data_IF_923561091229
#
_entry.id   IF_923561091229
#
_cell.length_a   1.000
_cell.length_b   1.000
_cell.length_c   1.000
_cell.angle_alpha   90.00
_cell.angle_beta   90.00
_cell.angle_gamma   90.00
#
_symmetry.space_group_name_H-M   'P 1'
#
loop_
_entity.id
_entity.type
_entity.pdbx_description
1 polymer ?
#
# COMPACT_ATOMS: atom_id res chain seq x y z
N UNK A 1 23.07 31.59 -14.72
CA UNK A 1 22.33 32.19 -13.48
C UNK A 1 20.60 32.08 -14.39
N UNK A 2 20.30 31.21 -13.91
CA UNK A 2 18.97 30.29 -13.85
C UNK A 2 18.31 29.29 -12.60
N UNK A 3 19.35 28.69 -12.24
CA UNK A 3 19.42 27.39 -10.74
C UNK A 3 18.74 28.57 -9.48
N UNK A 4 19.81 29.35 -9.11
CA UNK A 4 19.61 30.10 -7.70
C UNK A 4 18.96 30.47 -7.63
N UNK A 5 17.74 31.32 -8.65
CA UNK A 5 16.57 32.19 -8.46
C UNK A 5 15.34 31.25 -8.21
N UNK A 6 15.14 29.42 -8.81
CA UNK A 6 14.60 28.97 -8.34
C UNK A 6 14.63 28.42 -6.71
N UNK A 7 15.58 28.16 -6.40
CA UNK A 7 15.85 27.48 -4.68
C UNK A 7 15.12 28.65 -3.34
N UNK A 8 15.74 29.87 -4.09
CA UNK A 8 14.61 30.85 -3.45
C UNK A 8 13.46 31.31 -3.09
N UNK A 9 12.96 30.74 -4.23
CA UNK A 9 11.24 31.43 -4.29
C UNK A 9 10.73 29.71 -3.51
N UNK A 10 11.24 28.57 -3.81
CA UNK A 10 10.85 27.49 -2.87
C UNK A 10 10.98 27.88 -1.39
N UNK A 11 12.19 28.14 -0.70
CA UNK A 11 12.45 28.76 0.56
C UNK A 11 11.37 29.49 1.45
N UNK A 12 11.22 30.76 0.65
CA UNK A 12 9.69 31.48 1.07
C UNK A 12 8.26 30.95 1.47
N UNK A 13 8.20 30.20 0.27
CA UNK A 13 7.30 29.36 0.28
C UNK A 13 6.90 28.12 1.44
N UNK A 14 7.62 27.65 1.54
CA UNK A 14 8.28 26.44 3.15
C UNK A 14 8.20 27.30 4.60
N UNK A 15 8.58 28.39 4.33
CA UNK A 15 8.92 29.18 5.66
C UNK A 15 7.09 29.78 6.41
N UNK A 16 6.71 30.04 5.15
CA UNK A 16 4.97 30.26 5.30
C UNK A 16 4.17 29.41 5.33
N UNK A 17 4.57 28.40 5.38
CA UNK A 17 3.80 27.02 6.19
C UNK A 17 4.47 26.44 7.55
N UNK A 18 5.13 26.90 7.95
CA UNK A 18 6.14 27.02 9.41
C UNK A 18 7.31 25.86 9.32
N UNK A 19 8.05 25.85 8.73
CA UNK A 19 8.58 24.65 8.25
C UNK A 19 10.23 25.33 8.51
N UNK A 20 10.37 25.04 9.96
CA UNK A 20 12.21 25.39 9.77
C UNK A 20 12.61 24.35 9.45
N UNK A 21 13.96 24.42 8.83
CA UNK A 21 14.95 23.55 8.09
C UNK A 21 16.15 23.81 8.69
N UNK A 22 16.51 23.18 9.68
CA UNK A 22 17.96 23.44 10.25
C UNK A 22 18.68 22.58 9.68
N UNK A 23 19.54 23.34 8.59
CA UNK A 23 20.83 23.41 7.53
C UNK A 23 21.89 22.74 8.59
N UNK A 24 21.93 21.77 9.42
CA UNK A 24 23.36 21.37 9.81
C UNK A 24 23.19 20.47 10.81
N UNK A 25 22.68 18.93 9.70
CA UNK A 25 23.65 17.84 10.16
C UNK A 25 22.85 16.34 9.40
N UNK A 26 23.61 15.68 8.59
CA UNK A 26 22.90 15.12 7.57
C UNK A 26 22.46 13.51 7.95
N UNK A 27 20.95 13.69 8.56
CA UNK A 27 20.27 11.96 8.70
C UNK A 27 18.85 12.92 8.72
N UNK A 28 18.02 12.31 7.74
CA UNK A 28 16.61 12.74 7.37
C UNK A 28 15.91 11.79 8.58
N UNK A 29 15.40 12.11 9.69
CA UNK A 29 14.96 11.60 10.56
C UNK A 29 13.34 12.20 10.82
N UNK A 30 12.58 11.93 9.92
CA UNK A 30 11.38 12.85 10.03
C UNK A 30 10.77 11.83 11.11
N UNK A 31 10.37 12.47 12.47
CA UNK A 31 9.80 12.71 13.23
C UNK A 31 8.73 13.53 13.17
N UNK A 32 7.54 12.97 13.08
CA UNK A 32 5.92 13.70 13.12
C UNK A 32 6.20 13.66 14.56
N UNK A 33 5.60 15.06 14.88
CA UNK A 33 5.28 15.69 16.66
C UNK A 33 3.68 15.82 15.96
N UNK A 34 2.42 15.09 16.10
CA UNK A 34 1.26 16.26 16.21
C UNK A 34 1.32 16.75 17.25
N UNK A 35 1.13 17.74 17.12
CA UNK A 35 0.54 18.88 18.21
C UNK A 35 -0.70 18.33 18.84
N UNK A 36 -1.00 18.64 20.58
CA UNK A 36 -2.08 18.97 21.20
C UNK A 36 -3.27 18.98 20.34
N UNK A 37 -3.35 20.28 19.56
CA UNK A 37 -4.62 20.81 19.43
C UNK A 37 -4.79 20.04 17.48
N UNK A 38 -3.85 19.67 16.76
CA UNK A 38 -4.45 18.92 15.54
C UNK A 38 -4.75 17.79 16.25
N UNK A 39 -4.75 17.09 17.13
CA UNK A 39 -5.36 15.97 17.56
C UNK A 39 -6.30 15.93 18.17
N UNK A 40 -6.90 17.05 19.00
CA UNK A 40 -8.10 17.69 19.70
C UNK A 40 -8.97 18.04 17.88
N UNK A 41 -8.45 18.46 17.06
CA UNK A 41 -9.65 18.95 15.65
C UNK A 41 -9.48 17.41 15.14
N UNK A 42 -8.91 16.33 15.32
CA UNK A 42 -9.49 15.15 14.25
C UNK A 42 -10.63 14.47 15.24
N UNK A 43 -10.43 14.87 16.15
CA UNK A 43 -11.65 14.48 17.40
C UNK A 43 -13.11 15.22 17.39
N UNK A 44 -12.74 16.36 16.98
CA UNK A 44 -13.94 17.21 16.79
C UNK A 44 -14.67 17.05 15.15
N UNK A 45 -13.64 16.98 14.70
CA UNK A 45 -14.16 16.34 13.07
C UNK A 45 -15.14 14.96 12.68
N UNK A 46 -14.85 14.42 13.76
CA UNK A 46 -15.47 12.88 14.00
C UNK A 46 -17.13 13.34 14.12
N UNK A 47 -17.75 14.21 14.89
CA UNK A 47 -18.99 14.66 14.72
C UNK A 47 -19.84 15.05 13.94
N UNK A 48 -19.34 15.07 12.34
CA UNK A 48 -20.20 15.80 11.46
C UNK A 48 -20.66 14.45 10.38
N UNK A 49 -21.81 13.67 10.85
CA UNK A 49 -22.85 12.96 9.62
C UNK A 49 -23.24 14.00 8.32
N UNK A 50 -21.74 14.06 7.75
CA UNK A 50 -22.14 14.53 6.64
C UNK A 50 -22.22 12.87 5.61
N UNK A 51 -23.69 13.00 5.37
CA UNK A 51 -24.22 11.50 4.26
C UNK A 51 -23.53 11.40 2.87
N UNK A 52 -22.28 11.14 3.22
CA UNK A 52 -21.44 10.73 1.26
C UNK A 52 -22.09 9.61 0.80
N UNK A 53 -23.43 10.52 -0.10
CA UNK A 53 -23.68 9.38 -1.20
C UNK A 53 -22.76 8.98 -1.88
N UNK A 54 -22.15 7.86 -1.95
CA UNK A 54 -21.92 7.10 -2.97
C UNK A 54 -22.28 7.55 -4.19
N UNK A 55 -21.99 8.33 -4.92
CA UNK A 55 -22.11 8.45 -6.28
C UNK A 55 -22.22 6.84 -6.73
N UNK A 56 -23.00 6.16 -6.86
CA UNK A 56 -22.85 4.77 -7.72
C UNK A 56 -23.29 5.34 -8.95
N UNK A 57 -22.36 5.58 -9.71
CA UNK A 57 -22.93 5.23 -10.86
C UNK A 57 -23.21 4.03 -11.70
N UNK A 58 -24.54 4.44 -11.90
CA UNK A 58 -25.35 2.99 -12.47
C UNK A 58 -25.17 2.49 -13.14
N UNK A 59 -23.89 2.61 -14.11
CA UNK A 59 -23.43 2.04 -14.98
C UNK A 59 -22.38 1.20 -15.13
N UNK A 60 -21.68 0.79 -13.47
CA UNK A 60 -20.49 -0.18 -13.08
C UNK A 60 -21.56 -1.45 -13.27
N UNK A 61 -20.89 -2.15 -13.98
CA UNK A 61 -21.41 -3.63 -14.86
C UNK A 61 -21.16 -4.46 -13.28
N UNK A 62 -21.80 -4.82 -12.44
CA UNK A 62 -21.76 -5.41 -10.77
C UNK A 62 -21.27 -6.40 -11.10
N UNK A 63 -20.99 -6.97 -12.31
CA UNK A 63 -20.35 -8.39 -12.95
C UNK A 63 -18.99 -8.51 -12.79
N UNK A 64 -18.61 -7.23 -12.78
CA UNK A 64 -16.84 -6.53 -12.46
C UNK A 64 -16.43 -6.97 -11.32
N UNK A 65 -17.50 -7.07 -10.24
CA UNK A 65 -16.51 -6.93 -8.94
C UNK A 65 -16.87 -8.59 -8.43
N UNK A 66 -15.42 -8.99 -8.53
CA UNK A 66 -15.37 -10.73 -8.16
C UNK A 66 -14.88 -10.36 -7.02
N UNK A 67 -15.38 -11.37 -6.14
CA UNK A 67 -15.50 -11.73 -4.46
C UNK A 67 -13.83 -12.40 -4.37
N UNK A 68 -13.10 -11.80 -5.08
CA UNK A 68 -11.56 -12.69 -4.49
C UNK A 68 -11.27 -11.12 -3.29
N UNK A 69 -11.18 -12.00 -2.16
CA UNK A 69 -11.12 -11.18 -0.90
C UNK A 69 -9.63 -11.32 -0.47
N UNK A 70 -8.90 -10.46 0.09
CA UNK A 70 -8.18 -10.22 1.09
C UNK A 70 -8.72 -10.49 2.30
N UNK A 71 -8.63 -11.24 3.43
CA UNK A 71 -8.94 -11.10 4.83
C UNK A 71 -8.20 -9.79 5.14
N UNK A 72 -8.74 -8.73 5.27
CA UNK A 72 -7.97 -7.22 5.44
C UNK A 72 -7.50 -6.39 4.31
N UNK A 73 -6.18 -5.87 4.89
CA UNK A 73 -5.23 -4.85 4.33
C UNK A 73 -4.27 -6.08 4.05
N UNK A 74 -3.14 -5.81 3.20
CA UNK A 74 -2.17 -6.54 2.54
C UNK A 74 -1.06 -5.57 2.44
N UNK A 75 0.38 -5.69 2.43
CA UNK A 75 1.10 -4.94 2.63
C UNK A 75 2.34 -5.10 1.10
N UNK A 76 2.03 -4.33 0.13
CA UNK A 76 2.19 -4.32 -1.32
C UNK A 76 3.60 -3.61 -1.70
N UNK A 77 4.25 -3.96 -2.16
CA UNK A 77 5.40 -3.17 -2.69
C UNK A 77 4.58 -2.74 -4.58
N UNK A 78 4.16 -1.60 -4.86
CA UNK A 78 3.24 -0.86 -5.89
C UNK A 78 4.26 -1.24 -7.52
N UNK A 79 5.52 -0.47 -6.73
CA UNK A 79 6.26 -0.90 -8.35
C UNK A 79 6.11 -1.91 -8.91
N UNK A 80 6.86 -2.98 -7.56
CA UNK A 80 7.06 -4.21 -7.86
C UNK A 80 5.48 -4.72 -8.72
N UNK A 81 4.66 -4.53 -7.88
CA UNK A 81 3.47 -5.11 -8.70
C UNK A 81 2.83 -4.71 -9.81
N UNK A 82 3.43 -3.46 -9.91
CA UNK A 82 2.86 -2.82 -12.03
C UNK A 82 3.43 -3.64 -12.97
N UNK A 83 4.67 -3.75 -12.24
CA UNK A 83 5.87 -4.89 -13.27
C UNK A 83 5.26 -6.10 -13.56
N UNK A 84 5.32 -6.67 -12.44
CA UNK A 84 4.55 -8.04 -12.54
C UNK A 84 3.29 -8.20 -13.49
N UNK A 85 2.72 -7.26 -13.30
CA UNK A 85 1.18 -7.27 -14.05
C UNK A 85 1.21 -6.97 -15.32
N UNK A 86 2.66 -6.10 -15.30
CA UNK A 86 2.63 -5.75 -17.42
C UNK A 86 3.29 -6.71 -17.63
N UNK A 87 4.15 -7.51 -17.01
CA UNK A 87 5.22 -8.42 -17.18
C UNK A 87 4.21 -10.15 -18.00
N UNK A 88 2.89 -9.97 -17.16
CA UNK A 88 2.02 -11.64 -17.06
C UNK A 88 1.20 -10.98 -18.24
N UNK A 89 0.85 -10.01 -18.41
CA UNK A 89 -0.52 -9.56 -18.66
C UNK A 89 -0.95 -8.34 -19.80
N UNK A 90 0.51 -7.92 -20.31
CA UNK A 90 0.46 -7.28 -21.17
C UNK A 90 0.44 -7.55 -22.68
N UNK A 91 0.52 -9.27 -23.12
CA UNK A 91 0.61 -10.03 -24.34
C UNK A 91 -0.08 -11.78 -24.51
N UNK A 92 -1.10 -11.42 -23.19
CA UNK A 92 -0.94 -12.86 -22.73
C UNK A 92 -1.91 -13.33 -23.87
N UNK A 93 -2.88 -12.63 -24.45
CA UNK A 93 -3.27 -13.74 -25.78
C UNK A 93 -2.98 -13.19 -26.72
N UNK A 94 -2.87 -13.67 -27.85
CA UNK A 94 -2.68 -13.69 -29.28
C UNK A 94 -3.66 -13.18 -29.82
N UNK A 95 -4.03 -12.65 -30.70
CA UNK A 95 -5.36 -12.29 -31.60
C UNK A 95 -7.07 -11.91 -30.55
N UNK A 96 -6.22 -11.40 -29.60
CA UNK A 96 -7.51 -10.95 -28.67
C UNK A 96 -7.19 -9.78 -28.07
N UNK A 97 -7.80 -8.18 -28.34
CA UNK A 97 -7.43 -7.24 -27.49
C UNK A 97 -7.19 -7.02 -26.02
N UNK A 98 -6.73 -8.07 -25.39
CA UNK A 98 -7.11 -7.50 -23.52
C UNK A 98 -6.90 -6.70 -23.08
N UNK A 99 -7.28 -5.68 -22.46
CA UNK A 99 -6.74 -4.44 -21.81
C UNK A 99 -7.00 -4.74 -20.10
N UNK A 100 -6.53 -3.45 -19.54
CA UNK A 100 -6.20 -3.89 -17.80
C UNK A 100 -7.78 -4.19 -17.23
N UNK A 101 -8.79 -3.07 -18.11
CA UNK A 101 -10.29 -3.27 -17.33
C UNK A 101 -10.26 -4.85 -17.55
N UNK A 102 -9.92 -5.52 -18.29
CA UNK A 102 -10.51 -7.18 -18.30
C UNK A 102 -9.48 -7.51 -17.19
N UNK A 103 -8.29 -7.42 -16.61
CA UNK A 103 -7.95 -7.92 -15.64
C UNK A 103 -8.65 -8.26 -14.28
N UNK A 104 -9.34 -8.97 -13.76
CA UNK A 104 -10.06 -9.27 -12.27
C UNK A 104 -9.23 -10.03 -11.65
N UNK A 105 -9.61 -9.44 -10.11
CA UNK A 105 -9.13 -9.98 -8.67
C UNK A 105 -9.64 -10.93 -8.74
N UNK A 106 -9.11 -12.74 -8.00
CA UNK A 106 -10.05 -13.79 -8.17
C UNK A 106 -9.56 -13.92 -6.48
N UNK A 107 -8.58 -13.73 -5.81
CA UNK A 107 -8.06 -14.29 -4.59
C UNK A 107 -7.17 -14.25 -4.24
N UNK A 108 -6.46 -14.72 -3.20
CA UNK A 108 -4.67 -14.46 -3.18
C UNK A 108 -4.47 -15.34 -1.77
N UNK A 109 -3.11 -16.03 -1.87
CA UNK A 109 -2.54 -17.10 -1.06
C UNK A 109 -1.67 -16.24 0.00
N UNK A 110 -1.59 -16.03 1.17
CA UNK A 110 -0.76 -15.34 2.35
C UNK A 110 -0.06 -16.08 3.04
N UNK A 111 1.15 -15.38 2.56
CA UNK A 111 2.57 -16.24 3.03
C UNK A 111 3.23 -15.17 4.85
N UNK A 112 2.46 -15.37 5.54
CA UNK A 112 2.69 -13.99 6.61
C UNK A 112 1.99 -12.34 6.23
N UNK A 113 2.93 -11.76 6.26
CA UNK A 113 2.45 -10.26 5.53
C UNK A 113 2.90 -10.39 3.99
N UNK A 114 3.56 -11.25 3.05
CA UNK A 114 3.61 -11.17 1.82
C UNK A 114 2.73 -12.14 1.23
N UNK A 115 1.86 -11.54 0.45
CA UNK A 115 0.58 -11.77 -0.90
C UNK A 115 0.91 -12.44 -1.96
N UNK A 116 0.28 -13.42 -2.46
CA UNK A 116 0.28 -14.09 -3.98
C UNK A 116 -1.01 -13.72 -4.50
N UNK A 117 -1.11 -12.74 -5.59
CA UNK A 117 -2.11 -11.91 -5.63
C UNK A 117 -2.65 -12.99 -6.94
N UNK A 118 -3.72 -13.41 -7.53
CA UNK A 118 -4.28 -14.22 -8.17
C UNK A 118 -5.51 -13.46 -9.25
N UNK A 119 -5.07 -13.33 -10.28
CA UNK A 119 -5.68 -12.48 -11.09
C UNK A 119 -6.23 -13.37 -12.53
N UNK A 120 -7.53 -12.90 -12.79
CA UNK A 120 -7.84 -14.26 -14.39
C UNK A 120 -8.48 -12.67 -15.49
N UNK A 121 -8.22 -12.74 -16.79
CA UNK A 121 -8.40 -12.12 -17.42
C UNK A 121 -9.77 -12.09 -17.74
N UNK A 122 -10.75 -11.84 -18.06
CA UNK A 122 -12.26 -12.07 -18.50
C UNK A 122 -12.49 -12.25 -20.38
N UNK A 123 -11.79 -11.71 -20.41
CA UNK A 123 -11.87 -11.85 -22.30
C UNK A 123 -10.98 -13.33 -22.57
N UNK A 124 -10.22 -13.33 -22.47
CA UNK A 124 -9.54 -14.78 -22.44
C UNK A 124 -9.19 -15.85 -21.50
N UNK A 125 -10.03 -15.35 -20.57
CA UNK A 125 -9.94 -16.60 -19.73
C UNK A 125 -8.21 -16.72 -18.90
N UNK A 126 -7.00 -16.32 -18.91
CA UNK A 126 -5.87 -16.52 -18.91
C UNK A 126 -5.85 -15.92 -17.20
N UNK A 127 -5.31 -17.04 -16.36
CA UNK A 127 -4.89 -16.97 -14.95
C UNK A 127 -3.79 -16.90 -14.74
N UNK A 128 -3.08 -15.88 -13.88
CA UNK A 128 -1.84 -16.04 -13.32
C UNK A 128 -1.62 -15.10 -12.08
N UNK A 129 -0.35 -15.52 -10.99
CA UNK A 129 -0.58 -14.79 -9.90
C UNK A 129 0.99 -13.96 -9.95
N UNK A 130 0.98 -12.74 -8.94
CA UNK A 130 1.67 -11.77 -8.62
C UNK A 130 2.04 -11.84 -7.29
N UNK A 131 3.50 -11.63 -6.91
CA UNK A 131 3.66 -11.86 -5.68
C UNK A 131 3.56 -10.12 -5.20
N UNK A 132 3.31 -9.90 -3.78
CA UNK A 132 2.73 -8.08 -3.33
C UNK A 132 4.34 -7.53 -3.42
N UNK A 133 5.20 -8.29 -3.39
CA UNK A 133 6.54 -7.91 -2.88
C UNK A 133 7.49 -8.92 -3.55
N UNK A 134 9.22 -8.05 -3.70
CA UNK A 134 9.92 -9.05 -4.56
C UNK A 134 10.34 -10.29 -4.19
N UNK A 135 11.04 -11.32 -4.38
CA UNK A 135 11.61 -12.31 -4.31
C UNK A 135 12.92 -11.71 -3.16
N UNK A 136 12.95 -12.77 -2.05
CA UNK A 136 14.41 -12.45 -1.26
C UNK A 136 15.32 -12.13 -1.57
N UNK A 137 16.12 -13.15 -2.71
CA UNK A 137 17.29 -12.70 -3.40
C UNK A 137 17.57 -10.80 -3.79
N UNK A 138 16.67 -9.93 -4.16
CA UNK A 138 16.19 -8.57 -4.91
C UNK A 138 16.22 -7.72 -3.61
N UNK A 139 15.38 -8.10 -2.07
CA UNK A 139 15.05 -7.18 -1.41
C UNK A 139 14.66 -8.16 -0.07
N UNK A 140 15.02 -6.87 0.83
CA UNK A 140 14.47 -7.94 2.06
C UNK A 140 13.35 -8.06 2.23
N UNK A 141 12.93 -9.27 3.05
CA UNK A 141 11.19 -10.34 2.75
C UNK A 141 10.80 -9.53 3.95
N UNK A 142 9.81 -9.16 3.27
CA UNK A 142 8.81 -8.03 4.98
C UNK A 142 8.68 -9.28 6.18
N UNK A 143 8.48 -10.18 5.92
CA UNK A 143 8.06 -11.05 7.28
C UNK A 143 9.77 -10.82 8.11
N UNK A 144 10.88 -10.86 7.62
CA UNK A 144 12.29 -10.94 7.94
C UNK A 144 12.15 -9.57 8.44
N UNK A 145 12.03 -8.34 7.72
CA UNK A 145 11.72 -6.95 8.02
C UNK A 145 11.09 -6.75 9.54
N UNK A 146 9.79 -7.41 9.32
CA UNK A 146 8.76 -7.01 10.72
C UNK A 146 9.41 -7.73 11.59
N UNK A 147 10.28 -9.16 11.91
CA UNK A 147 10.54 -9.67 12.72
C UNK A 147 11.86 -8.86 13.14
N UNK A 148 12.95 -8.65 12.43
CA UNK A 148 13.85 -8.24 12.65
C UNK A 148 13.75 -6.47 13.39
N UNK A 149 12.94 -6.00 12.72
CA UNK A 149 12.17 -4.31 13.30
C UNK A 149 11.78 -4.65 15.23
N UNK A 150 10.87 -5.85 15.40
CA UNK A 150 10.51 -5.73 16.67
C UNK A 150 11.45 -6.62 17.24
N UNK A 151 12.13 -7.22 16.95
CA UNK A 151 13.35 -7.44 17.93
C UNK A 151 14.29 -6.48 18.18
N UNK A 152 14.36 -5.46 16.93
CA UNK A 152 15.49 -3.93 17.29
C UNK A 152 14.90 -3.40 18.06
N UNK A 153 13.19 -3.13 18.13
CA UNK A 153 12.35 -2.10 19.09
C UNK A 153 12.45 -2.83 20.76
N UNK A 154 13.06 -4.32 20.87
CA UNK A 154 12.07 -4.89 21.92
C UNK A 154 11.15 -5.14 22.16
N UNK A 155 10.33 -5.42 21.02
CA UNK A 155 9.18 -6.09 20.73
C UNK A 155 8.96 -7.50 20.37
N UNK A 156 7.82 -7.65 20.96
CA UNK A 156 7.62 -9.53 20.88
C UNK A 156 7.01 -9.61 19.73
N UNK A 157 6.63 -11.33 19.48
CA UNK A 157 5.28 -11.55 18.65
C UNK A 157 4.17 -11.13 19.16
N UNK A 158 3.59 -10.54 20.46
CA UNK A 158 2.18 -10.46 20.66
C UNK A 158 2.22 -8.71 20.14
N UNK A 159 3.19 -7.95 20.49
CA UNK A 159 2.72 -6.74 20.25
C UNK A 159 2.56 -6.59 18.68
N UNK A 160 3.51 -7.00 17.55
CA UNK A 160 3.74 -7.69 16.42
C UNK A 160 1.79 -7.69 15.71
N UNK A 161 1.89 -8.48 16.58
CA UNK A 161 0.59 -9.17 16.00
C UNK A 161 -0.69 -8.20 15.80
N UNK A 162 -0.84 -7.33 17.14
CA UNK A 162 -1.59 -6.52 18.03
C UNK A 162 -1.60 -5.22 17.01
N UNK A 163 -0.06 -4.78 16.68
CA UNK A 163 0.28 -3.75 15.42
C UNK A 163 -0.72 -4.27 14.23
N UNK A 164 -0.67 -5.28 13.81
CA UNK A 164 -1.08 -5.80 12.80
C UNK A 164 -2.34 -5.58 12.68
N UNK A 165 -3.24 -6.15 13.73
CA UNK A 165 -4.51 -6.33 13.99
C UNK A 165 -4.96 -4.73 14.30
N UNK A 166 -4.64 -3.79 14.89
CA UNK A 166 -4.34 -2.19 15.00
C UNK A 166 -5.09 -2.18 13.32
N UNK A 167 -4.24 -2.08 12.53
CA UNK A 167 -3.50 -1.99 11.04
C UNK A 167 -4.93 -2.86 9.97
N UNK A 168 -5.51 -3.96 10.73
CA UNK A 168 -6.43 -4.37 9.90
C UNK A 168 -5.09 -5.28 8.82
N UNK A 169 -4.11 -5.49 9.16
CA UNK A 169 -3.43 -6.36 8.37
C UNK A 169 -3.26 -7.75 9.28
N UNK A 170 -3.63 -8.81 7.99
CA UNK A 170 -3.27 -10.49 8.60
C UNK A 170 -1.86 -10.94 9.40
N UNK A 171 -1.43 -10.93 10.69
CA UNK A 171 -0.38 -11.05 10.97
C UNK A 171 -0.05 -12.80 10.44
N UNK A 172 1.59 -12.85 10.69
CA UNK A 172 2.30 -13.95 10.51
C UNK A 172 1.39 -14.59 11.32
N UNK A 173 0.59 -15.65 11.20
CA UNK A 173 0.43 -16.68 11.53
C UNK A 173 1.27 -18.48 11.26
N UNK A 174 1.17 -19.46 12.58
CA UNK A 174 1.40 -20.63 12.27
C UNK A 174 1.06 -21.21 11.38
N UNK A 175 1.00 -21.80 10.37
CA UNK A 175 0.85 -22.63 9.25
C UNK A 175 -0.47 -23.51 9.97
N UNK A 176 -1.90 -22.78 9.56
CA UNK A 176 -2.50 -24.27 9.43
C UNK A 176 -2.22 -25.47 8.33
N UNK A 177 -1.90 -26.13 9.25
CA UNK A 177 -1.40 -27.85 9.02
C UNK A 177 -2.60 -28.53 8.24
#
# INVERSE_FOLDING_TARGET
MSELFQDVIMHDELAAMGIEIDTENNEEQITYTLNNNELEEILENSESEENETLIIDSNIDAHRINDGSIPGKCIVDLMYLFEQLHEKFDNHCRGIECSFRDLTFIGAVTHGLKNRLIFKCRMCNFESSVWSEPRPEESLDVNIGAVAGAILTGAGYTQLKESCAAMNIKCMGQKSI
#
